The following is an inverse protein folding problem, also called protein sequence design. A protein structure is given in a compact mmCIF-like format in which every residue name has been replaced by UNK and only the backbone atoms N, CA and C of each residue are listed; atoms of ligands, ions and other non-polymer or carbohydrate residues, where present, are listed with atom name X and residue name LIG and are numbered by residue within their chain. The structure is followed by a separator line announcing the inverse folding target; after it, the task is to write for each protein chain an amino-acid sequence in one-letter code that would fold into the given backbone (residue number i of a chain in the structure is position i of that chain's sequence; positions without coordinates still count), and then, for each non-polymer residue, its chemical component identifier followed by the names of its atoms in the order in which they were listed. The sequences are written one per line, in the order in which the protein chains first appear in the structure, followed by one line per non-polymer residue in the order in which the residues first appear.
data_IF_287784499142
#
_entry.id   IF_287784499142
#
_cell.length_a   1.000
_cell.length_b   1.000
_cell.length_c   1.000
_cell.angle_alpha   90.00
_cell.angle_beta   90.00
_cell.angle_gamma   90.00
#
_symmetry.space_group_name_H-M   'P 1'
#
loop_
_entity.id
_entity.type
_entity.pdbx_description
1 polymer ?
#
# COMPACT_ATOMS: atom_id res chain seq x y z
N UNK A 1 19.20 -14.15 16.57
CA UNK A 1 18.51 -12.62 17.11
C UNK A 1 17.71 -12.09 16.35
N UNK A 2 16.33 -11.88 16.55
CA UNK A 2 15.70 -10.61 15.55
C UNK A 2 16.15 -9.59 15.56
N UNK A 3 16.63 -9.03 14.16
CA UNK A 3 16.75 -7.88 13.88
C UNK A 3 15.52 -6.87 13.06
N UNK A 4 16.38 -5.78 14.19
CA UNK A 4 15.31 -4.75 13.65
C UNK A 4 15.22 -4.03 12.65
N UNK A 5 14.36 -3.93 11.33
CA UNK A 5 14.51 -3.11 10.05
C UNK A 5 13.87 -1.52 10.29
N UNK A 6 14.54 -0.65 9.93
CA UNK A 6 13.62 0.37 9.28
C UNK A 6 12.72 0.46 8.07
N UNK A 7 11.55 1.21 8.35
CA UNK A 7 10.64 1.09 7.02
C UNK A 7 10.88 2.76 6.65
N UNK A 8 10.37 2.86 5.48
CA UNK A 8 10.27 4.13 4.97
C UNK A 8 8.89 3.70 4.44
N UNK A 9 7.48 4.34 4.78
CA UNK A 9 6.01 4.26 4.36
C UNK A 9 5.73 5.27 3.36
N UNK A 10 6.28 5.17 2.25
CA UNK A 10 5.98 6.65 1.31
C UNK A 10 4.50 6.74 1.05
N UNK A 11 4.54 7.89 0.07
CA UNK A 11 2.78 8.12 -0.57
C UNK A 11 2.84 7.18 -1.86
N UNK A 12 4.02 7.34 -2.88
CA UNK A 12 4.03 6.48 -4.30
C UNK A 12 4.95 5.14 -4.10
N UNK A 13 5.76 4.96 -2.97
CA UNK A 13 7.24 3.87 -3.01
C UNK A 13 7.49 3.96 -1.65
N UNK A 14 7.78 2.97 -0.71
CA UNK A 14 8.43 2.62 0.39
C UNK A 14 9.40 1.73 0.22
N UNK A 15 10.37 2.05 0.99
CA UNK A 15 11.55 1.38 0.92
C UNK A 15 11.69 0.65 2.41
N UNK A 16 12.52 -0.47 2.73
CA UNK A 16 13.19 -1.15 3.58
C UNK A 16 14.69 -1.07 3.54
N UNK A 17 15.26 -1.22 4.86
CA UNK A 17 16.53 -1.19 5.80
C UNK A 17 16.66 -1.93 6.54
N UNK A 18 17.92 -2.43 6.89
CA UNK A 18 18.45 -2.69 7.77
C UNK A 18 20.01 -2.33 8.07
N UNK A 19 20.75 -2.48 9.34
CA UNK A 19 21.60 -1.98 9.91
C UNK A 19 22.16 -3.09 10.65
N UNK A 20 23.39 -3.56 10.02
CA UNK A 20 24.24 -4.76 10.04
C UNK A 20 25.34 -4.55 9.83
N UNK A 21 26.49 -5.63 10.32
CA UNK A 21 28.37 -5.29 9.87
C UNK A 21 28.45 -3.97 9.58
N UNK A 22 28.07 -2.74 10.52
CA UNK A 22 28.42 -1.65 11.00
C UNK A 22 27.77 -0.71 9.86
N UNK A 23 26.89 -0.98 8.47
CA UNK A 23 26.87 -0.24 7.62
C UNK A 23 25.01 -0.17 7.77
N UNK A 24 24.32 0.55 7.12
CA UNK A 24 23.00 0.35 6.44
C UNK A 24 23.07 -0.41 5.02
N UNK A 25 22.38 -1.07 5.19
CA UNK A 25 21.98 -1.51 4.35
C UNK A 25 20.60 -1.25 3.17
N UNK A 26 20.00 -1.04 2.01
CA UNK A 26 19.07 -1.06 1.60
C UNK A 26 18.98 -2.32 0.53
N UNK A 27 17.81 -2.80 1.16
CA UNK A 27 17.03 -4.42 1.05
C UNK A 27 16.29 -4.18 -0.60
N UNK A 28 17.05 -4.93 -1.84
CA UNK A 28 16.09 -4.97 -2.83
C UNK A 28 14.77 -5.87 -2.60
N UNK A 29 13.81 -5.21 -3.49
CA UNK A 29 12.45 -6.53 -3.29
C UNK A 29 12.85 -7.52 -4.49
N UNK A 30 11.72 -8.04 -4.88
CA UNK A 30 11.98 -9.50 -5.59
C UNK A 30 12.58 -9.37 -6.90
N UNK A 31 12.17 -8.24 -7.26
CA UNK A 31 12.57 -7.92 -8.71
C UNK A 31 14.16 -6.69 -8.78
N UNK A 32 14.93 -6.71 -7.78
CA UNK A 32 16.26 -6.10 -7.70
C UNK A 32 15.91 -4.49 -7.36
N UNK A 33 14.68 -4.41 -7.19
CA UNK A 33 14.49 -2.70 -7.21
C UNK A 33 14.66 -2.46 -5.30
N UNK A 34 15.24 -1.26 -5.06
CA UNK A 34 15.44 -0.88 -4.31
C UNK A 34 14.11 0.04 -3.20
N UNK A 35 13.30 0.13 -4.39
CA UNK A 35 11.73 0.62 -2.98
C UNK A 35 10.88 -0.02 -4.32
N UNK A 36 9.82 0.05 -3.02
CA UNK A 36 8.53 -0.90 -4.01
C UNK A 36 7.15 0.19 -4.10
N UNK A 37 6.54 0.24 -5.27
CA UNK A 37 5.46 0.72 -5.17
C UNK A 37 4.71 1.04 -3.95
N UNK A 38 4.00 2.01 -3.26
CA UNK A 38 3.03 1.44 -2.05
C UNK A 38 1.36 1.47 -3.26
N UNK A 39 1.36 0.19 -3.47
CA UNK A 39 0.11 0.14 -4.52
C UNK A 39 -0.13 -1.46 -3.67
N UNK A 40 -1.29 -1.37 -3.52
CA UNK A 40 -1.92 -2.78 -3.60
C UNK A 40 -3.25 -3.16 -4.46
N UNK A 41 -3.82 -4.19 -5.43
CA UNK A 41 -4.73 -4.41 -6.14
C UNK A 41 -5.30 -5.61 -5.33
N UNK A 42 -6.70 -5.66 -5.68
CA UNK A 42 -7.61 -6.65 -5.44
C UNK A 42 -8.14 -7.17 -6.59
N UNK A 43 -8.01 -8.28 -7.05
CA UNK A 43 -8.07 -9.46 -8.05
C UNK A 43 -9.02 -10.72 -7.77
N UNK A 44 -9.94 -11.21 -8.12
CA UNK A 44 -10.88 -12.55 -7.73
C UNK A 44 -9.98 -13.80 -7.68
N UNK A 45 -7.99 -13.47 -8.33
CA UNK A 45 -7.68 -14.92 -7.21
C UNK A 45 -7.03 -14.33 -6.34
N UNK A 46 -6.54 -13.45 -6.18
CA UNK A 46 -5.55 -12.58 -4.80
C UNK A 46 -5.85 -11.52 -4.59
N UNK A 47 -4.64 -11.16 -3.89
CA UNK A 47 -4.20 -9.37 -3.59
C UNK A 47 -2.25 -9.31 -4.39
N UNK A 48 -2.32 -8.06 -4.99
CA UNK A 48 -1.44 -8.34 -5.14
C UNK A 48 -0.70 -6.48 -4.67
N UNK A 49 1.00 -6.71 -4.42
CA UNK A 49 1.20 -5.57 -3.35
C UNK A 49 2.38 -5.24 -4.38
N UNK A 50 2.85 -3.79 -4.33
CA UNK A 50 3.88 -3.14 -5.07
C UNK A 50 4.55 -3.23 -6.61
N UNK A 51 5.02 -3.71 -7.14
CA UNK A 51 5.19 -3.87 -8.68
C UNK A 51 4.47 -4.29 -9.49
N UNK A 52 3.65 -5.47 -9.00
CA UNK A 52 2.43 -6.26 -9.76
C UNK A 52 1.26 -6.02 -9.30
N UNK A 53 1.32 -4.79 -8.72
CA UNK A 53 -0.02 -3.92 -8.27
C UNK A 53 -0.23 -2.66 -9.14
N UNK A 54 0.95 -2.34 -9.22
CA UNK A 54 1.08 -1.32 -10.22
C UNK A 54 1.16 -1.21 -11.60
N UNK A 55 1.49 -2.54 -11.96
CA UNK A 55 1.78 -2.76 -13.48
C UNK A 55 0.64 -2.86 -14.28
N UNK A 56 -0.26 -3.10 -13.11
CA UNK A 56 -1.67 -3.90 -13.77
C UNK A 56 -2.79 -2.40 -13.56
N UNK A 57 -2.31 -1.48 -13.09
CA UNK A 57 -3.41 -0.79 -12.48
C UNK A 57 -4.02 0.49 -13.79
N UNK A 58 -3.77 -0.14 -14.92
CA UNK A 58 -4.54 0.71 -16.27
C UNK A 58 -5.89 -0.31 -16.24
N UNK A 59 -5.54 -1.43 -16.22
CA UNK A 59 -6.66 -2.62 -16.25
C UNK A 59 -7.18 -3.04 -15.40
N UNK A 60 -7.66 -2.92 -14.43
CA UNK A 60 -7.93 -3.04 -13.02
C UNK A 60 -8.19 -1.75 -12.34
N UNK A 61 -8.17 -0.73 -12.67
CA UNK A 61 -8.10 1.00 -12.06
C UNK A 61 -8.70 0.80 -10.69
N UNK A 62 -9.91 0.18 -10.69
CA UNK A 62 -11.47 0.93 -9.59
C UNK A 62 -11.23 -0.10 -8.50
N UNK A 63 -9.68 -1.28 -8.53
CA UNK A 63 -9.36 -2.04 -7.53
C UNK A 63 -7.94 -1.64 -7.69
N UNK A 64 -7.29 -1.38 -7.97
CA UNK A 64 -5.63 -0.76 -7.82
C UNK A 64 -5.56 0.63 -6.55
N UNK A 65 -5.47 0.63 -5.50
CA UNK A 65 -5.13 1.22 -4.35
C UNK A 65 -3.49 1.85 -4.50
N UNK A 66 -3.82 3.38 -4.10
CA UNK A 66 -2.50 4.16 -4.30
C UNK A 66 -2.66 5.31 -3.33
N UNK A 67 -1.93 6.00 -3.00
CA UNK A 67 -1.31 7.03 -2.01
C UNK A 67 -2.49 6.93 -1.16
N UNK A 68 -3.37 5.63 -0.19
CA UNK A 68 -3.67 5.40 1.01
C UNK A 68 -2.87 6.26 1.83
N UNK A 69 -2.17 6.55 2.10
CA UNK A 69 -1.13 7.77 3.41
C UNK A 69 -1.32 9.38 3.34
N UNK A 70 -2.35 9.33 2.41
CA UNK A 70 -3.04 10.82 2.11
C UNK A 70 -4.49 10.86 2.64
N UNK A 71 -5.02 9.30 3.27
CA UNK A 71 -6.10 9.00 3.83
C UNK A 71 -6.08 9.00 5.41
N UNK A 72 -4.88 8.08 5.56
CA UNK A 72 -4.68 8.31 7.22
C UNK A 72 -4.93 9.25 7.87
N UNK A 73 -5.35 8.62 9.13
CA UNK A 73 -5.78 9.70 10.18
C UNK A 73 -6.63 10.99 9.78
N UNK A 74 -6.99 10.81 8.17
CA UNK A 74 -7.98 11.53 8.01
C UNK A 74 -9.56 11.78 8.21
N UNK A 75 -10.43 12.58 8.34
CA UNK A 75 -11.85 12.23 8.01
C UNK A 75 -12.38 11.99 6.88
N UNK A 76 -13.78 11.28 6.84
CA UNK A 76 -13.77 11.68 5.30
C UNK A 76 -14.55 12.83 4.38
N UNK A 77 -15.20 13.82 5.15
CA UNK A 77 -15.21 15.28 4.91
C UNK A 77 -14.25 16.26 5.21
N UNK A 78 -13.06 15.36 5.07
CA UNK A 78 -11.86 16.72 5.34
C UNK A 78 -11.69 17.58 3.61
N UNK A 79 -11.27 18.87 3.38
CA UNK A 79 -11.52 18.97 2.30
C UNK A 79 -10.41 18.28 0.92
N UNK A 80 -8.82 18.19 1.96
CA UNK A 80 -8.16 17.64 1.32
C UNK A 80 -8.50 16.16 0.39
N UNK A 81 -9.42 15.29 1.63
CA UNK A 81 -9.93 14.02 1.04
C UNK A 81 -10.70 14.42 -0.16
N UNK A 82 -11.82 14.91 -0.20
CA UNK A 82 -12.73 15.45 -0.90
C UNK A 82 -12.60 15.93 -2.30
N UNK A 83 -10.93 16.62 -2.06
CA UNK A 83 -10.71 17.19 -3.78
C UNK A 83 -9.62 15.99 -4.41
N UNK A 84 -9.03 15.23 -3.27
CA UNK A 84 -8.17 13.85 -4.17
C UNK A 84 -9.03 12.88 -4.30
N UNK A 85 -10.02 12.67 -3.79
CA UNK A 85 -11.08 11.40 -4.22
C UNK A 85 -11.76 11.66 -5.99
N UNK A 86 -11.47 12.95 -6.10
CA UNK A 86 -11.74 13.69 -7.58
C UNK A 86 -10.78 12.79 -8.68
N UNK A 87 -9.46 12.62 -8.12
CA UNK A 87 -8.91 12.31 -9.29
C UNK A 87 -8.09 10.84 -8.97
N UNK A 88 -8.93 9.78 -7.80
CA UNK A 88 -8.54 8.86 -8.27
C UNK A 88 -9.83 7.54 -9.15
N UNK A 89 -9.48 6.63 -9.14
CA UNK A 89 -10.41 5.54 -9.82
C UNK A 89 -11.06 4.99 -9.24
N UNK A 90 -10.55 4.78 -8.28
CA UNK A 90 -11.28 3.71 -6.99
C UNK A 90 -12.39 4.40 -5.89
N UNK A 91 -13.35 3.92 -5.34
CA UNK A 91 -14.28 4.86 -4.70
C UNK A 91 -14.44 4.80 -3.10
N UNK A 92 -14.32 6.03 -2.73
CA UNK A 92 -13.98 6.35 -1.52
C UNK A 92 -15.55 6.36 -0.67
N UNK A 93 -15.58 5.87 0.25
CA UNK A 93 -17.17 6.01 1.46
C UNK A 93 -16.96 6.55 2.15
N UNK A 94 -18.15 7.08 2.91
CA UNK A 94 -17.98 7.41 4.41
C UNK A 94 -18.88 6.09 5.44
N UNK A 95 -17.64 6.21 6.67
CA UNK A 95 -18.17 5.59 7.34
C UNK A 95 -18.15 5.62 9.08
N UNK A 96 -19.26 5.95 9.09
CA UNK A 96 -18.91 6.94 10.45
C UNK A 96 -18.23 8.17 10.49
N UNK A 97 -18.36 9.05 9.49
CA UNK A 97 -16.88 10.23 9.26
C UNK A 97 -15.49 9.18 9.03
N UNK A 98 -15.25 8.39 8.97
CA UNK A 98 -14.28 7.59 8.31
C UNK A 98 -14.14 7.73 6.92
N UNK A 99 -13.23 7.70 6.42
CA UNK A 99 -13.10 7.43 4.76
C UNK A 99 -12.97 5.98 5.21
N UNK A 100 -13.70 5.16 3.90
CA UNK A 100 -13.17 3.90 3.88
C UNK A 100 -13.11 3.37 2.10
N UNK A 101 -12.20 2.30 1.83
CA UNK A 101 -11.62 2.17 0.63
C UNK A 101 -12.70 1.10 -0.13
N UNK A 102 -13.16 1.74 -1.06
CA UNK A 102 -14.42 0.11 -1.48
C UNK A 102 -13.65 -0.60 -2.80
N UNK A 103 -13.85 -1.82 -2.73
CA UNK A 103 -12.79 -2.45 -3.77
C UNK A 103 -13.87 -4.19 -4.21
N UNK A 104 -14.03 -4.45 -4.91
CA UNK A 104 -14.19 -6.23 -5.87
C UNK A 104 -13.36 -6.87 -5.87
N UNK A 105 -13.54 -7.58 -4.30
CA UNK A 105 -12.12 -8.66 -4.24
C UNK A 105 -12.87 -9.88 -4.18
N UNK A 106 -12.63 -11.14 -5.03
CA UNK A 106 -12.79 -13.00 -5.27
C UNK A 106 -14.42 -12.67 -5.30
N UNK A 107 -15.04 -11.71 -6.16
CA UNK A 107 -16.55 -11.35 -6.52
C UNK A 107 -17.02 -10.89 -5.37
N UNK A 108 -16.76 -10.85 -4.15
CA UNK A 108 -17.43 -9.80 -3.35
C UNK A 108 -16.96 -8.05 -3.10
N UNK A 109 -18.00 -7.15 -2.67
CA UNK A 109 -17.86 -6.15 -2.28
C UNK A 109 -17.12 -6.04 -1.20
N UNK A 110 -15.90 -5.51 -1.04
CA UNK A 110 -15.20 -5.45 0.49
C UNK A 110 -14.78 -3.97 0.95
N UNK A 111 -14.56 -3.47 1.93
CA UNK A 111 -14.30 -2.47 2.78
C UNK A 111 -13.19 -2.28 3.04
N UNK A 112 -11.91 -1.53 3.15
CA UNK A 112 -10.57 -1.43 3.93
C UNK A 112 -10.65 0.17 4.47
N UNK A 113 -10.05 0.12 5.62
CA UNK A 113 -9.73 1.47 5.76
C UNK A 113 -8.10 2.17 5.49
N UNK A 114 -7.77 2.83 5.23
CA UNK A 114 -6.51 3.42 5.12
C UNK A 114 -5.04 2.93 5.70
N UNK A 115 -5.21 2.24 6.98
CA UNK A 115 -4.41 1.84 7.61
C UNK A 115 -4.33 0.15 7.45
N UNK A 116 -5.76 -0.30 7.12
CA UNK A 116 -5.46 -1.79 6.47
C UNK A 116 -4.11 -1.92 5.14
N UNK A 117 -5.07 -0.60 4.07
CA UNK A 117 -3.72 -0.86 2.80
C UNK A 117 -2.71 -0.45 3.13
N UNK A 118 -2.53 0.58 4.11
CA UNK A 118 -0.87 0.55 4.40
C UNK A 118 -0.36 -0.49 5.44
N UNK A 119 -0.61 -1.38 6.22
CA UNK A 119 -0.57 -2.81 6.32
C UNK A 119 -0.12 -3.60 5.79
N UNK A 120 -1.08 -3.57 4.37
CA UNK A 120 -0.28 -4.43 3.32
C UNK A 120 0.79 -4.05 2.90
N UNK A 121 0.83 -2.91 2.60
CA UNK A 121 1.78 -2.45 2.03
C UNK A 121 3.04 -2.62 3.30
N UNK A 122 3.31 -2.47 4.36
CA UNK A 122 4.06 -2.72 5.38
C UNK A 122 4.55 -4.68 5.57
N UNK A 123 3.46 -5.49 4.88
CA UNK A 123 3.20 -6.56 5.48
C UNK A 123 4.72 -6.91 4.25
N UNK A 124 4.10 -6.89 2.78
CA UNK A 124 5.01 -6.45 1.63
C UNK A 124 6.66 -6.30 2.21
N UNK A 125 7.16 -5.26 2.73
CA UNK A 125 8.36 -4.56 3.14
C UNK A 125 8.78 -5.43 4.28
N UNK A 126 8.21 -5.98 4.89
CA UNK A 126 8.43 -6.89 6.26
C UNK A 126 8.59 -8.35 5.36
N UNK A 127 8.18 -8.58 4.20
CA UNK A 127 8.53 -10.52 3.60
C UNK A 127 10.24 -9.96 2.56
N UNK A 128 10.00 -8.94 2.28
CA UNK A 128 10.83 -8.38 1.14
C UNK A 128 12.41 -8.77 1.96
N UNK A 129 11.72 -8.24 3.66
CA UNK A 129 13.30 -7.88 4.78
C UNK A 129 13.11 -9.75 5.51
N UNK A 130 12.90 -10.25 5.41
CA UNK A 130 12.30 -11.90 5.72
C UNK A 130 13.33 -12.73 4.65
N UNK A 131 13.16 -12.35 3.91
CA UNK A 131 13.65 -12.76 2.24
C UNK A 131 15.08 -12.86 2.57
N UNK A 132 15.67 -11.71 2.71
CA UNK A 132 16.65 -10.68 2.01
C UNK A 132 17.92 -11.08 3.70
N UNK A 133 16.96 -11.43 5.04
CA UNK A 133 18.05 -11.28 6.08
C UNK A 133 18.45 -13.26 6.01
#
# INVERSE_FOLDING_TARGET
MARAIGIDLGTAYSCVAVFQHGKVEIIPNEQGNRTTPSYVAFTNDGRLIGNAAKNQASINPNNTIFHAKRLIGRKFYDPTVQTDMKHWPFKIINDVGKPKILVEYKNETKLFTPEEISAMILTKMKEIAETYL
#
